data_IF_731344242134
#
_entry.id   IF_731344242134
#
_cell.length_a   1.000
_cell.length_b   1.000
_cell.length_c   1.000
_cell.angle_alpha   90.00
_cell.angle_beta   90.00
_cell.angle_gamma   90.00
#
_symmetry.space_group_name_H-M   'P 1'
#
loop_
_entity.id
_entity.type
_entity.pdbx_description
1 polymer ?
#
# COMPACT_ATOMS: atom_id res chain seq x y z
N UNK A 1 -3.91 -9.90 24.70
CA UNK A 1 -2.94 -9.21 24.39
C UNK A 1 -3.44 -8.78 22.68
N UNK A 2 -3.89 -7.71 22.54
CA UNK A 2 -4.17 -7.37 21.59
C UNK A 2 -3.12 -7.23 20.65
N UNK A 3 -2.80 -7.78 19.58
CA UNK A 3 -1.13 -7.46 18.76
C UNK A 3 -1.91 -6.16 18.33
N UNK A 4 -1.28 -5.05 18.14
CA UNK A 4 -1.55 -4.44 17.80
C UNK A 4 -0.73 -4.04 16.33
N UNK A 5 -1.57 -3.85 15.25
CA UNK A 5 -0.96 -3.95 14.37
C UNK A 5 0.43 -2.59 13.60
N UNK A 6 1.75 -3.07 13.75
CA UNK A 6 2.28 -1.93 13.39
C UNK A 6 2.24 -1.65 11.90
N UNK A 7 1.30 -0.30 11.67
CA UNK A 7 1.80 0.06 9.99
C UNK A 7 2.96 0.69 10.05
N UNK A 8 3.12 0.89 8.62
CA UNK A 8 4.09 1.89 7.78
C UNK A 8 3.87 2.63 6.81
N UNK A 9 4.25 3.81 6.64
CA UNK A 9 4.08 4.57 5.96
C UNK A 9 5.06 4.28 4.45
N UNK A 10 4.75 4.23 3.38
CA UNK A 10 5.67 4.45 1.94
C UNK A 10 4.73 5.12 1.18
N UNK A 11 5.93 6.84 1.51
CA UNK A 11 5.36 7.65 0.64
C UNK A 11 3.82 8.12 1.18
N UNK A 12 2.51 8.05 0.89
CA UNK A 12 1.47 8.03 0.76
C UNK A 12 0.18 7.12 0.74
N UNK A 13 0.86 5.75 1.00
CA UNK A 13 0.33 4.90 1.43
C UNK A 13 0.60 4.00 2.66
N UNK A 14 -0.16 3.80 3.74
CA UNK A 14 -0.15 2.46 4.71
C UNK A 14 0.32 0.83 4.00
N UNK A 15 0.83 0.48 5.12
CA UNK A 15 1.33 -0.89 4.90
C UNK A 15 1.31 -1.40 6.23
N UNK A 16 1.10 -3.04 6.22
CA UNK A 16 1.47 -3.63 7.97
C UNK A 16 3.38 -3.54 7.49
N UNK A 17 3.95 -3.86 9.10
CA UNK A 17 5.07 -3.89 9.03
C UNK A 17 6.09 -5.18 8.46
N UNK A 18 5.07 -5.99 7.76
CA UNK A 18 5.38 -6.68 6.69
C UNK A 18 5.76 -6.26 5.30
N UNK A 19 5.08 -4.75 4.72
CA UNK A 19 5.17 -3.92 3.95
C UNK A 19 4.14 -4.95 3.06
N UNK A 20 2.88 -4.96 3.08
CA UNK A 20 1.51 -5.87 2.45
C UNK A 20 0.76 -4.55 3.34
N UNK A 21 -0.33 -4.25 2.07
CA UNK A 21 -1.46 -3.82 2.51
C UNK A 21 -2.82 -4.54 2.64
N UNK A 22 -2.61 -6.28 2.23
CA UNK A 22 -3.22 -6.98 2.79
C UNK A 22 -2.29 -7.87 3.63
N UNK A 23 -2.18 -7.98 4.91
CA UNK A 23 -1.61 -9.38 5.41
C UNK A 23 -2.23 -9.90 6.45
N UNK A 24 -2.30 -11.27 5.89
CA UNK A 24 -2.65 -12.34 6.35
C UNK A 24 -1.98 -12.59 7.69
N UNK A 25 -0.79 -12.48 8.37
CA UNK A 25 0.12 -12.92 8.94
C UNK A 25 -0.36 -11.89 10.70
N UNK A 26 -0.43 -10.90 9.66
CA UNK A 26 -0.81 -9.82 11.48
C UNK A 26 -2.16 -9.33 10.96
N UNK A 27 -2.98 -10.23 10.44
CA UNK A 27 -4.50 -9.84 9.64
C UNK A 27 -5.12 -8.49 9.72
N UNK A 28 -4.27 -7.98 8.92
CA UNK A 28 -4.21 -6.03 8.80
C UNK A 28 -5.16 -6.11 7.11
N UNK A 29 -5.53 -5.02 7.37
CA UNK A 29 -6.69 -4.86 5.70
C UNK A 29 -6.67 -3.10 5.34
N UNK A 30 -5.35 -2.90 5.52
CA UNK A 30 -5.06 -1.26 5.07
C UNK A 30 -5.97 -0.67 3.44
N UNK A 31 -6.63 -1.29 3.27
CA UNK A 31 -7.25 -0.94 1.88
C UNK A 31 -8.66 0.05 1.74
N UNK A 32 -9.27 0.06 2.99
CA UNK A 32 -10.08 1.17 3.19
C UNK A 32 -9.37 2.59 3.03
N UNK A 33 -7.90 2.49 4.12
CA UNK A 33 -7.31 3.35 4.29
C UNK A 33 -6.64 4.18 3.14
N UNK A 34 -6.70 3.63 2.56
CA UNK A 34 -5.71 3.79 1.13
C UNK A 34 -6.58 3.60 -0.05
N UNK A 35 -7.75 3.86 -0.49
CA UNK A 35 -8.48 4.26 -1.31
C UNK A 35 -9.26 4.95 -0.72
N UNK A 36 -9.67 5.36 0.53
CA UNK A 36 -10.44 6.61 1.43
C UNK A 36 -9.06 8.03 0.95
N UNK A 37 -7.65 7.74 1.66
CA UNK A 37 -7.33 8.57 1.51
C UNK A 37 -6.78 9.30 -0.04
N UNK A 38 -7.06 8.37 -1.63
CA UNK A 38 -7.04 8.67 -2.72
C UNK A 38 -7.93 9.04 -3.15
N UNK A 39 -9.25 9.46 -2.50
CA UNK A 39 -10.94 9.10 -3.11
C UNK A 39 -11.54 8.36 -3.78
N UNK A 40 -10.91 6.87 -3.34
CA UNK A 40 -12.05 5.80 -3.88
C UNK A 40 -12.75 5.42 -2.82
N UNK A 41 -13.98 4.88 -3.22
CA UNK A 41 -15.05 4.45 -2.49
C UNK A 41 -13.90 2.35 -1.87
N UNK A 42 -14.12 2.33 -0.56
CA UNK A 42 -13.46 0.99 -0.38
C UNK A 42 -14.28 0.13 -1.36
N UNK A 43 -13.37 -1.34 -1.68
CA UNK A 43 -13.74 -2.06 -2.86
C UNK A 43 -12.89 -3.20 -2.68
N UNK A 44 -13.60 -4.71 -3.11
CA UNK A 44 -12.63 -5.77 -3.12
C UNK A 44 -12.10 -5.95 -4.00
N UNK A 45 -10.56 -5.28 -3.99
CA UNK A 45 -10.14 -4.94 -5.12
C UNK A 45 -8.37 -5.67 -4.42
N UNK A 46 -7.29 -6.35 -5.46
CA UNK A 46 -6.49 -6.92 -5.13
C UNK A 46 -5.36 -6.32 -4.58
N UNK A 47 -4.89 -6.70 -3.20
CA UNK A 47 -3.75 -5.62 -3.05
C UNK A 47 -2.41 -5.27 -3.22
N UNK A 48 -2.37 -3.87 -3.01
CA UNK A 48 -1.24 -3.08 -3.52
C UNK A 48 0.20 -3.43 -2.77
N UNK A 49 0.95 -3.76 -3.53
CA UNK A 49 2.93 -4.33 -3.02
C UNK A 49 3.16 -3.15 -3.20
N UNK A 50 4.27 -2.76 -1.95
CA UNK A 50 5.28 -1.42 -2.02
C UNK A 50 6.60 -2.33 -3.18
N UNK A 51 7.12 -2.20 -4.49
CA UNK A 51 8.02 -2.62 -4.88
C UNK A 51 9.33 -2.70 -3.75
N UNK A 52 10.50 -2.94 -4.43
CA UNK A 52 11.46 -3.26 -3.04
C UNK A 52 12.06 -1.30 -2.35
N UNK A 53 12.31 -1.59 -1.15
CA UNK A 53 12.44 -0.27 -0.55
C UNK A 53 13.52 -0.76 0.37
N UNK A 54 13.78 0.39 0.72
CA UNK A 54 15.15 0.95 1.83
C UNK A 54 15.03 1.41 2.33
N UNK A 55 15.24 1.30 3.78
CA UNK A 55 14.72 2.64 4.66
C UNK A 55 16.15 3.26 4.77
N UNK A 56 16.44 4.89 5.00
CA UNK A 56 17.26 5.77 5.33
C UNK A 56 17.49 5.62 6.80
N UNK A 57 18.50 6.74 7.34
CA UNK A 57 18.68 6.65 8.62
C UNK A 57 18.00 7.24 9.64
N UNK A 58 16.99 7.53 8.66
CA UNK A 58 15.60 8.30 9.61
C UNK A 58 14.30 7.25 10.00
N UNK A 59 14.81 5.91 9.23
CA UNK A 59 13.66 5.26 8.98
C UNK A 59 12.69 5.22 8.05
N UNK A 60 13.10 6.48 7.09
CA UNK A 60 11.50 6.59 6.52
C UNK A 60 11.96 5.69 5.19
N UNK A 61 10.94 5.16 4.16
CA UNK A 61 11.03 4.05 3.15
C UNK A 61 11.74 5.37 1.99
N UNK A 62 12.23 4.28 1.30
CA UNK A 62 13.42 5.02 -0.15
C UNK A 62 12.54 3.92 -1.02
N UNK A 63 12.57 4.09 -2.22
CA UNK A 63 12.75 3.21 -3.28
C UNK A 63 14.31 3.13 -3.44
N UNK A 64 14.42 1.37 -3.50
CA UNK A 64 15.60 0.83 -3.49
C UNK A 64 16.48 1.14 -4.74
N UNK A 65 15.65 1.82 -6.11
CA UNK A 65 15.94 1.94 -7.28
C UNK A 65 16.74 3.25 -7.51
N UNK A 66 15.66 3.98 -7.12
CA UNK A 66 15.69 5.90 -7.21
C UNK A 66 16.50 6.31 -5.68
N UNK A 67 15.87 5.75 -4.67
CA UNK A 67 16.80 6.45 -3.45
C UNK A 67 15.73 7.04 -3.20
N UNK A 68 14.77 7.66 -3.47
CA UNK A 68 13.72 8.72 -2.94
C UNK A 68 12.55 8.48 -2.25
N UNK A 69 12.08 8.91 -1.56
CA UNK A 69 10.83 8.79 -0.12
C UNK A 69 9.73 8.98 -1.29
N UNK A 70 9.35 9.86 -2.28
CA UNK A 70 8.41 10.39 -3.00
C UNK A 70 8.74 10.13 -4.33
N UNK A 71 9.03 8.86 -4.79
CA UNK A 71 9.35 8.37 -6.07
C UNK A 71 8.20 7.85 -7.32
N UNK A 72 7.64 9.12 -7.63
CA UNK A 72 6.60 9.19 -8.30
C UNK A 72 6.19 7.72 -9.37
N UNK A 73 7.80 6.98 -10.02
CA UNK A 73 7.78 6.15 -10.48
C UNK A 73 7.51 5.09 -9.57
N UNK A 74 7.97 4.75 -8.60
CA UNK A 74 7.89 3.28 -8.06
C UNK A 74 6.64 3.80 -6.62
N UNK A 75 6.15 4.72 -6.28
CA UNK A 75 4.74 5.35 -5.46
C UNK A 75 3.97 5.31 -6.01
N UNK A 76 3.70 5.50 -6.76
CA UNK A 76 2.66 5.95 -7.95
C UNK A 76 0.99 5.01 -7.43
N UNK A 77 0.86 5.12 -6.35
CA UNK A 77 -0.32 4.05 -5.40
C UNK A 77 -1.38 4.52 -5.89
N UNK A 78 -2.04 5.76 -6.39
CA UNK A 78 -3.32 5.74 -7.01
C UNK A 78 -3.41 5.04 -8.33
N UNK A 79 -2.26 5.33 -9.34
CA UNK A 79 -1.97 4.86 -10.25
C UNK A 79 -2.42 2.84 -9.98
N UNK A 80 -1.92 2.85 -9.11
CA UNK A 80 -1.87 0.90 -8.77
C UNK A 80 -3.45 0.54 -8.27
N UNK A 81 -4.07 1.69 -7.74
CA UNK A 81 -5.29 1.10 -6.79
C UNK A 81 -6.31 1.27 -8.02
N UNK A 82 -6.10 2.62 -9.08
CA UNK A 82 -6.93 2.39 -10.21
C UNK A 82 -6.51 1.26 -11.25
N UNK A 83 -5.85 0.81 -11.48
CA UNK A 83 -5.46 -0.15 -11.87
C UNK A 83 -6.00 -1.99 -11.38
N UNK A 84 -5.79 -2.10 -10.16
CA UNK A 84 -6.29 -3.37 -9.38
C UNK A 84 -8.09 -2.95 -9.39
N UNK A 85 -8.46 -1.90 -8.71
CA UNK A 85 -9.77 -1.53 -9.10
C UNK A 85 -10.53 -1.94 -10.57
N UNK A 86 -9.43 -1.43 -11.92
CA UNK A 86 -10.29 -1.45 -12.88
C UNK A 86 -10.41 -3.01 -13.22
N UNK A 87 -9.11 -4.05 -12.61
CA UNK A 87 -9.03 -5.27 -12.80
C UNK A 87 -10.38 -6.21 -11.75
N UNK A 88 -10.33 -5.17 -10.50
CA UNK A 88 -11.70 -6.03 -9.60
C UNK A 88 -12.77 -5.97 -10.48
N UNK A 89 -12.93 -4.41 -11.09
CA UNK A 89 -14.45 -4.66 -11.41
C UNK A 89 -14.80 -5.59 -13.19
N UNK A 90 -13.43 -5.94 -13.79
CA UNK A 90 -13.45 -6.48 -15.26
C UNK A 90 -13.45 -8.37 -13.93
N UNK A 91 -13.22 -8.32 -13.19
CA UNK A 91 -13.51 -9.45 -12.74
C UNK A 91 -14.97 -9.81 -12.00
N UNK A 92 -15.67 -9.04 -11.80
CA UNK A 92 -17.15 -9.34 -11.51
C UNK A 92 -16.82 -9.11 -9.62
N UNK A 93 -15.88 -8.37 -9.31
CA UNK A 93 -15.46 -8.23 -7.80
C UNK A 93 -16.78 -6.74 -7.53
N UNK A 94 -16.95 -6.55 -6.96
CA UNK A 94 -18.29 -5.47 -6.15
C UNK A 94 -17.38 -4.69 -5.47
#
# INVERSE_FOLDING_TARGET
MSAEVQTVEINDAIFCSHLKEVCADCNYDGREENDGFYGFECMDRDPISPPAVTQNKDGVYQCKKHGASTCSQCFGWKKQITRARTAAKKAGKK
#
